data_IF_237234768941
#
_entry.id   IF_237234768941
#
_cell.length_a   1.000
_cell.length_b   1.000
_cell.length_c   1.000
_cell.angle_alpha   90.00
_cell.angle_beta   90.00
_cell.angle_gamma   90.00
#
_symmetry.space_group_name_H-M   'P 1'
#
loop_
_entity.id
_entity.type
_entity.pdbx_description
1 polymer ?
#
# COMPACT_ATOMS: atom_id res chain seq x y z
N UNK A 1 -29.53 3.88 -5.17
CA UNK A 1 -28.51 3.02 -4.96
C UNK A 1 -28.10 2.38 -3.88
N UNK A 2 -28.17 1.39 -3.85
CA UNK A 2 -28.09 0.41 -2.56
C UNK A 2 -26.48 0.35 -2.43
N UNK A 3 -26.11 0.91 -1.43
CA UNK A 3 -25.24 0.55 -0.62
C UNK A 3 -24.69 -0.54 -0.25
N UNK A 4 -25.56 -1.25 0.33
CA UNK A 4 -25.28 -2.72 0.43
C UNK A 4 -24.78 -3.34 -0.25
N UNK A 5 -24.83 -3.15 -1.63
CA UNK A 5 -24.38 -3.72 -2.96
C UNK A 5 -22.75 -3.34 -3.60
N UNK A 6 -22.65 -2.25 -2.65
CA UNK A 6 -20.78 -2.13 -2.83
C UNK A 6 -19.78 -2.49 -1.57
N UNK A 7 -19.22 -3.38 -2.09
CA UNK A 7 -18.05 -4.11 -1.47
C UNK A 7 -16.88 -3.32 -1.87
N UNK A 8 -16.18 -2.84 -0.60
CA UNK A 8 -14.83 -2.13 -1.00
C UNK A 8 -14.18 -2.69 0.13
N UNK A 9 -12.97 -2.44 -0.38
CA UNK A 9 -11.34 -2.83 0.31
C UNK A 9 -10.48 -2.39 0.31
N UNK A 10 -9.52 -2.32 1.42
CA UNK A 10 -8.73 -1.48 1.84
C UNK A 10 -7.34 -2.03 1.36
N UNK A 11 -6.58 -1.22 0.55
CA UNK A 11 -5.24 -1.86 -0.39
C UNK A 11 -4.11 -1.09 0.97
N UNK A 12 -3.09 -1.90 1.35
CA UNK A 12 -2.29 -1.24 1.76
C UNK A 12 -1.07 -1.81 1.26
N UNK A 13 -0.11 -0.47 0.73
CA UNK A 13 1.03 -0.88 -0.03
C UNK A 13 1.97 -0.10 0.89
N UNK A 14 3.43 -0.90 0.84
CA UNK A 14 4.28 0.01 1.78
C UNK A 14 5.56 -0.11 0.71
N UNK A 15 5.81 0.90 0.83
CA UNK A 15 6.89 0.70 -0.63
C UNK A 15 8.02 1.51 -0.36
N UNK A 16 8.85 1.53 -0.90
CA UNK A 16 10.47 2.13 -1.08
C UNK A 16 10.06 3.67 -1.53
N UNK A 17 10.18 4.30 -0.76
CA UNK A 17 10.10 6.09 -1.08
C UNK A 17 10.15 6.38 -2.35
N UNK A 18 11.23 6.03 -2.92
CA UNK A 18 11.34 7.00 -4.22
C UNK A 18 10.71 6.39 -5.57
N UNK A 19 9.81 5.59 -5.21
CA UNK A 19 8.47 4.51 -6.60
C UNK A 19 7.17 5.37 -5.95
N UNK A 20 7.31 6.00 -5.10
CA UNK A 20 6.07 6.80 -4.32
C UNK A 20 5.32 7.38 -5.54
N UNK A 21 6.39 8.44 -6.15
CA UNK A 21 5.74 9.12 -7.26
C UNK A 21 5.33 7.82 -8.68
N UNK A 22 6.09 7.41 -8.59
CA UNK A 22 5.15 6.47 -10.25
C UNK A 22 4.63 5.85 -9.95
N UNK A 23 4.17 5.15 -8.54
CA UNK A 23 2.84 4.59 -8.30
C UNK A 23 2.20 5.31 -8.35
N UNK A 24 2.02 6.76 -7.64
CA UNK A 24 0.57 7.27 -8.04
C UNK A 24 0.84 7.88 -8.91
N UNK A 25 1.12 8.08 -10.28
CA UNK A 25 1.13 8.50 -11.48
C UNK A 25 0.25 7.26 -11.92
N UNK A 26 0.81 6.33 -11.65
CA UNK A 26 0.39 5.01 -12.59
C UNK A 26 -1.13 4.90 -11.74
N UNK A 27 -1.99 5.15 -10.66
CA UNK A 27 -2.76 5.19 -10.06
C UNK A 27 -3.56 6.32 -10.33
N UNK A 28 -3.75 7.06 -10.94
CA UNK A 28 -4.34 8.47 -10.96
C UNK A 28 -5.57 8.40 -11.77
N UNK A 29 -5.63 7.65 -12.77
CA UNK A 29 -6.55 6.97 -13.63
C UNK A 29 -7.43 5.81 -13.28
N UNK A 30 -7.29 5.41 -12.34
CA UNK A 30 -7.47 3.78 -11.24
C UNK A 30 -9.23 4.31 -10.76
N UNK A 31 -9.66 3.48 -10.13
CA UNK A 31 -11.14 3.98 -9.89
C UNK A 31 -11.02 3.48 -8.68
N UNK A 32 -10.80 4.72 -7.65
CA UNK A 32 -10.79 4.50 -6.53
C UNK A 32 -11.37 5.30 -5.24
N UNK A 33 -12.27 5.14 -4.31
CA UNK A 33 -12.71 5.63 -3.31
C UNK A 33 -12.04 6.72 -2.84
N UNK A 34 -10.71 6.54 -2.16
CA UNK A 34 -10.06 7.20 -1.34
C UNK A 34 -8.35 7.11 -1.62
N UNK A 35 -7.72 7.79 -1.30
CA UNK A 35 -6.29 7.14 -1.18
C UNK A 35 -5.15 8.15 0.06
N UNK A 36 -4.44 7.45 0.33
CA UNK A 36 -3.96 8.45 1.63
C UNK A 36 -2.42 7.51 1.04
N UNK A 37 -1.80 9.07 1.63
CA UNK A 37 -0.08 8.45 1.54
C UNK A 37 0.13 9.17 2.67
N UNK A 38 1.51 8.01 3.80
CA UNK A 38 1.81 8.49 4.82
C UNK A 38 3.16 7.96 4.87
N UNK A 39 4.37 8.57 5.76
CA UNK A 39 5.48 8.01 5.87
C UNK A 39 5.89 7.39 6.76
N UNK A 40 6.30 6.19 6.70
CA UNK A 40 6.94 4.90 7.53
C UNK A 40 7.92 4.57 8.00
N UNK A 41 8.34 4.17 9.11
CA UNK A 41 9.50 3.26 9.14
C UNK A 41 9.32 1.99 9.15
N UNK A 42 9.89 1.24 8.05
CA UNK A 42 9.45 0.03 8.53
C UNK A 42 11.01 -0.88 8.68
N UNK A 43 10.65 -1.54 9.52
CA UNK A 43 11.19 -2.68 9.48
C UNK A 43 11.28 -4.16 9.45
N UNK A 44 11.73 -5.10 9.55
CA UNK A 44 11.44 -6.56 8.97
C UNK A 44 12.87 -7.20 8.69
N UNK A 45 12.64 -8.17 8.50
CA UNK A 45 13.91 -9.01 7.70
C UNK A 45 14.46 -8.86 6.51
N UNK A 46 15.76 -8.03 6.42
CA UNK A 46 16.22 -7.10 5.81
C UNK A 46 17.48 -8.62 5.86
N UNK A 47 17.09 -9.36 5.45
CA UNK A 47 18.42 -10.41 6.15
C UNK A 47 19.58 -10.71 5.21
N UNK A 48 19.31 -10.63 4.09
CA UNK A 48 20.32 -10.61 3.25
C UNK A 48 21.57 -9.79 3.33
N UNK A 49 21.10 -8.43 3.62
CA UNK A 49 21.99 -7.23 3.77
C UNK A 49 22.49 -7.43 5.37
N UNK A 50 21.87 -7.32 6.17
CA UNK A 50 22.05 -6.95 7.77
C UNK A 50 22.57 -8.74 8.54
N UNK A 51 23.13 -9.83 7.51
CA UNK A 51 22.95 -10.32 8.15
C UNK A 51 25.17 -10.49 8.06
N UNK A 52 25.32 -9.89 7.08
CA UNK A 52 26.34 -9.25 7.04
C UNK A 52 27.01 -8.66 8.04
N UNK A 53 27.01 -7.89 8.45
CA UNK A 53 26.84 -7.35 10.00
C UNK A 53 26.48 -8.31 10.99
N UNK A 54 25.95 -8.52 11.15
CA UNK A 54 25.56 -9.34 12.63
C UNK A 54 24.27 -9.66 12.59
N UNK A 55 24.10 -10.81 12.14
CA UNK A 55 22.86 -11.19 11.94
C UNK A 55 21.63 -10.61 13.46
N UNK A 56 21.86 -10.11 14.35
CA UNK A 56 21.57 -9.87 15.39
C UNK A 56 20.96 -8.39 15.46
N UNK A 57 21.42 -7.49 14.44
CA UNK A 57 21.30 -6.53 14.48
C UNK A 57 20.20 -6.07 13.76
N UNK A 58 19.94 -6.36 12.81
CA UNK A 58 18.83 -5.95 11.76
C UNK A 58 17.54 -5.70 12.18
N UNK A 59 17.34 -6.54 13.31
CA UNK A 59 15.99 -6.37 13.80
C UNK A 59 15.75 -4.82 13.94
N UNK A 60 16.94 -4.52 14.75
CA UNK A 60 17.04 -2.86 14.79
C UNK A 60 16.83 -1.45 13.67
N UNK A 61 17.14 -1.85 12.63
CA UNK A 61 17.03 -1.08 10.95
C UNK A 61 15.52 -1.06 11.15
N UNK A 62 15.65 0.74 10.86
CA UNK A 62 14.19 1.34 10.42
C UNK A 62 14.39 1.85 9.09
N UNK A 63 13.92 1.13 8.40
CA UNK A 63 14.30 1.80 6.98
C UNK A 63 12.57 2.98 6.59
N UNK A 64 12.98 4.44 5.85
CA UNK A 64 12.10 5.16 5.31
C UNK A 64 11.02 4.03 4.48
N UNK A 65 9.82 4.28 4.96
CA UNK A 65 8.61 3.37 3.35
C UNK A 65 8.33 4.46 3.53
N UNK A 66 7.16 4.22 2.38
CA UNK A 66 5.94 5.31 2.29
C UNK A 66 4.46 3.88 2.70
N UNK A 67 3.44 4.31 3.25
CA UNK A 67 2.39 3.46 3.21
C UNK A 67 1.46 4.09 2.38
N UNK A 68 1.04 3.46 1.02
CA UNK A 68 -0.43 4.39 0.46
C UNK A 68 -1.60 3.32 0.85
N UNK A 69 -2.87 4.13 1.14
CA UNK A 69 -3.79 3.60 1.84
C UNK A 69 -4.81 3.94 0.46
N UNK A 70 -5.63 2.55 -0.02
CA UNK A 70 -6.53 2.78 -0.98
C UNK A 70 -7.89 2.37 -0.45
N UNK A 71 -9.02 3.09 -1.30
CA UNK A 71 -9.76 2.40 -0.52
C UNK A 71 -10.59 2.18 -1.98
N UNK A 72 -10.74 0.69 -2.75
CA UNK A 72 -11.32 -0.01 -3.93
C UNK A 72 -12.08 -0.41 -4.41
N UNK A 73 -13.27 -0.44 -4.91
CA UNK A 73 -14.17 -1.22 -5.20
C UNK A 73 -14.09 -2.42 -5.42
N UNK A 74 -14.58 -3.74 -4.55
CA UNK A 74 -13.81 -5.35 -4.48
C UNK A 74 -13.65 -5.61 -6.01
N UNK A 75 -14.41 -5.25 -6.98
CA UNK A 75 -13.77 -5.79 -8.02
C UNK A 75 -12.92 -4.73 -9.16
N UNK A 76 -12.41 -3.84 -8.29
CA UNK A 76 -11.07 -3.42 -9.20
C UNK A 76 -9.94 -3.69 -8.12
N UNK A 77 -9.94 -4.51 -7.50
CA UNK A 77 -8.84 -4.97 -5.98
C UNK A 77 -7.61 -5.46 -7.34
N UNK A 78 -7.99 -6.64 -7.86
CA UNK A 78 -7.22 -7.04 -8.93
C UNK A 78 -6.32 -6.32 -9.49
N UNK A 79 -7.09 -5.37 -10.04
CA UNK A 79 -5.95 -4.46 -11.34
C UNK A 79 -5.44 -3.89 -10.57
N UNK A 80 -6.02 -3.19 -9.64
CA UNK A 80 -4.87 -1.92 -8.61
C UNK A 80 -3.98 -2.67 -7.88
N UNK A 81 -4.00 -3.69 -7.62
CA UNK A 81 -2.70 -4.44 -7.38
C UNK A 81 -2.19 -5.10 -8.29
N UNK A 82 -2.22 -5.05 -9.04
CA UNK A 82 -1.03 -5.47 -9.99
C UNK A 82 -0.84 -4.30 -10.81
N UNK A 83 -0.92 -3.09 -10.63
CA UNK A 83 -0.23 -2.08 -11.05
C UNK A 83 0.17 -1.36 -10.47
N UNK A 84 0.22 -2.02 -9.07
CA UNK A 84 1.57 -1.05 -7.69
C UNK A 84 2.44 -2.22 -8.03
N UNK A 85 2.12 -3.20 -8.02
CA UNK A 85 3.23 -4.02 -7.94
C UNK A 85 4.32 -4.44 -9.25
N UNK A 86 3.64 -4.17 -10.64
CA UNK A 86 4.18 -4.09 -12.07
C UNK A 86 5.09 -2.44 -11.52
N UNK A 87 4.89 -1.43 -10.74
CA UNK A 87 5.63 -0.48 -10.44
C UNK A 87 6.61 -0.41 -9.50
N UNK A 88 6.28 -0.58 -8.40
CA UNK A 88 6.61 -0.95 -7.22
C UNK A 88 7.71 -2.04 -6.93
N UNK A 89 7.83 -3.40 -7.65
CA UNK A 89 8.74 -4.03 -7.83
C UNK A 89 9.82 -4.14 -8.64
N UNK A 90 10.89 -4.35 -7.74
CA UNK A 90 12.46 -4.06 -8.47
C UNK A 90 13.19 -5.43 -8.18
N UNK A 91 12.65 -5.93 -7.73
CA UNK A 91 13.49 -7.10 -7.62
C UNK A 91 14.23 -7.72 -6.58
N UNK A 92 14.69 -6.96 -5.74
CA UNK A 92 15.44 -6.24 -4.87
C UNK A 92 14.70 -6.86 -3.54
N UNK A 93 15.28 -7.17 -2.31
CA UNK A 93 14.61 -7.60 -0.99
C UNK A 93 14.32 -5.93 -0.65
N UNK A 94 13.48 -5.95 0.23
CA UNK A 94 12.66 -4.84 0.76
C UNK A 94 11.61 -4.29 -0.66
N UNK A 95 11.41 -4.87 -1.08
CA UNK A 95 10.63 -3.93 -2.38
C UNK A 95 8.77 -3.23 -1.40
N UNK A 96 8.90 -4.49 -0.53
CA UNK A 96 7.64 -3.94 -0.15
C UNK A 96 6.75 -4.48 0.31
N UNK A 97 5.12 -4.70 0.37
CA UNK A 97 4.37 -5.94 0.62
C UNK A 97 3.04 -4.97 0.47
N UNK A 98 1.88 -5.81 0.34
CA UNK A 98 0.36 -5.35 0.18
C UNK A 98 0.12 -6.07 0.95
N UNK A 99 -1.09 -5.82 1.46
CA UNK A 99 -1.84 -6.37 2.43
C UNK A 99 -3.43 -5.66 1.32
N UNK A 100 -4.59 -6.79 1.49
CA UNK A 100 -5.52 -6.19 1.05
C UNK A 100 -6.75 -6.74 2.04
N UNK A 101 -7.56 -6.17 2.94
CA UNK A 101 -8.59 -6.24 4.05
C UNK A 101 -9.84 -5.24 3.35
N UNK A 102 -10.88 -6.72 3.94
CA UNK A 102 -12.23 -5.90 4.06
C UNK A 102 -12.49 -4.12 4.53
N UNK A 103 -13.16 -3.88 3.76
CA UNK A 103 -13.77 -2.34 4.63
C UNK A 103 -15.07 -2.02 4.08
N UNK A 104 -15.74 -1.62 5.34
CA UNK A 104 -17.06 -1.37 5.38
C UNK A 104 -17.32 -0.07 5.22
N UNK A 105 -18.42 0.74 3.98
CA UNK A 105 -18.24 2.16 4.45
C UNK A 105 -19.67 2.32 5.52
N UNK A 106 -19.03 3.64 5.92
CA UNK A 106 -19.85 3.92 7.15
C UNK A 106 -20.94 4.80 6.10
N UNK A 107 -21.45 5.43 5.32
CA UNK A 107 -21.65 6.32 4.75
C UNK A 107 -21.00 7.39 4.25
N UNK A 108 -21.66 8.10 3.32
CA UNK A 108 -21.15 9.60 3.56
C UNK A 108 -21.16 10.42 4.36
N UNK A 109 -20.34 11.22 4.54
CA UNK A 109 -20.52 12.21 5.64
C UNK A 109 -20.49 13.39 4.83
N UNK A 110 -21.34 14.52 4.37
CA UNK A 110 -21.00 15.40 4.09
C UNK A 110 -21.53 16.63 4.82
N UNK A 111 -21.00 18.07 4.35
CA UNK A 111 -21.14 18.56 5.32
C UNK A 111 -21.89 19.71 5.81
N UNK A 112 -23.28 19.05 4.90
CA UNK A 112 -24.62 19.40 5.25
C UNK A 112 -24.99 18.97 6.52
N UNK A 113 -24.70 17.55 6.59
CA UNK A 113 -25.29 16.96 7.92
C UNK A 113 -24.86 17.24 9.16
#
# INVERSE_FOLDING_TARGET
>A
MDLEARIVKQVIAIIKPYLVEKVLDALKHAPLEACGVCEVKGYGRQKSYLDEYRGSEYSLAFLPKVEITLWVDDLRVEEVVRVIVEVARTGRMGDGKIFVMPAMPGGEWDGEG
#
